data_IF_703828100718
#
_entry.id   IF_703828100718
#
_cell.length_a   1.000
_cell.length_b   1.000
_cell.length_c   1.000
_cell.angle_alpha   90.00
_cell.angle_beta   90.00
_cell.angle_gamma   90.00
#
_symmetry.space_group_name_H-M   'P 1'
#
loop_
_entity.id
_entity.type
_entity.pdbx_description
1 polymer ?
#
# COMPACT_ATOMS: atom_id res chain seq x y z
N UNK A 1 -10.50 0.74 -18.19
CA UNK A 1 -11.15 -1.33 -17.39
C UNK A 1 -11.93 -0.76 -16.31
N UNK A 2 -13.09 -1.51 -16.24
CA UNK A 2 -14.21 -0.87 -15.58
C UNK A 2 -14.18 -1.07 -13.87
N UNK A 3 -13.87 -2.25 -13.90
CA UNK A 3 -13.03 -2.23 -12.35
C UNK A 3 -12.24 -0.85 -11.60
N UNK A 4 -11.44 -0.47 -12.69
CA UNK A 4 -10.09 0.37 -12.34
C UNK A 4 -11.32 2.19 -12.24
N UNK A 5 -11.85 2.15 -13.39
CA UNK A 5 -13.02 3.23 -13.60
C UNK A 5 -14.26 3.72 -12.01
N UNK A 6 -14.56 2.45 -11.58
CA UNK A 6 -15.93 2.05 -10.18
C UNK A 6 -14.64 2.39 -8.94
N UNK A 7 -13.47 1.87 -9.14
CA UNK A 7 -12.53 2.70 -8.02
C UNK A 7 -12.15 3.97 -8.28
N UNK A 8 -11.64 4.67 -9.00
CA UNK A 8 -11.85 5.75 -9.21
C UNK A 8 -13.37 6.99 -8.92
N UNK A 9 -13.98 6.34 -9.00
CA UNK A 9 -15.37 6.85 -8.89
C UNK A 9 -15.55 6.53 -6.95
N UNK A 10 -15.57 5.37 -6.44
CA UNK A 10 -15.68 5.50 -5.32
C UNK A 10 -14.62 6.38 -4.49
N UNK A 11 -13.22 6.88 -5.00
CA UNK A 11 -12.27 7.31 -4.21
C UNK A 11 -12.71 9.08 -4.15
N UNK A 12 -13.21 9.72 -5.10
CA UNK A 12 -13.83 10.67 -5.67
C UNK A 12 -15.04 10.97 -4.64
N UNK A 13 -16.13 10.05 -4.32
CA UNK A 13 -16.84 10.12 -3.47
C UNK A 13 -17.16 9.93 -1.68
N UNK A 14 -15.12 9.16 -1.86
CA UNK A 14 -14.91 9.21 -0.26
C UNK A 14 -14.63 10.64 0.33
N UNK A 15 -13.81 11.06 -0.29
CA UNK A 15 -13.55 12.61 -0.13
C UNK A 15 -14.90 13.71 0.44
N UNK A 16 -15.53 13.27 -0.03
CA UNK A 16 -16.94 13.91 0.62
C UNK A 16 -17.33 13.26 1.76
N UNK A 17 -17.58 11.96 1.88
CA UNK A 17 -17.65 11.18 3.29
C UNK A 17 -17.08 11.49 3.88
N UNK A 18 -15.66 11.65 3.94
CA UNK A 18 -14.38 12.10 4.96
C UNK A 18 -14.78 13.28 5.52
N UNK A 19 -15.17 14.42 4.45
CA UNK A 19 -15.97 15.81 5.08
C UNK A 19 -16.60 16.03 5.88
N UNK A 20 -17.84 15.10 5.77
CA UNK A 20 -19.22 14.76 6.83
C UNK A 20 -19.65 14.00 7.53
N UNK A 21 -18.56 13.21 7.69
CA UNK A 21 -18.30 12.03 8.68
C UNK A 21 -18.18 13.07 10.16
N UNK A 22 -18.92 12.13 11.12
CA UNK A 22 -18.66 13.23 12.89
C UNK A 22 -17.18 13.31 13.18
N UNK A 23 -16.70 13.92 14.20
CA UNK A 23 -15.33 13.99 14.76
C UNK A 23 -15.32 12.64 15.38
N UNK A 24 -16.49 12.43 16.21
CA UNK A 24 -16.87 11.19 17.24
C UNK A 24 -16.13 9.58 16.42
N UNK A 25 -16.90 9.44 15.14
CA UNK A 25 -16.66 8.26 14.74
C UNK A 25 -15.23 8.18 13.72
N UNK A 26 -14.21 9.75 13.72
CA UNK A 26 -12.93 9.36 12.99
C UNK A 26 -12.12 9.61 14.24
N UNK A 27 -12.18 9.73 15.51
CA UNK A 27 -11.74 9.03 16.58
C UNK A 27 -12.00 7.69 17.14
N UNK A 28 -13.51 7.10 17.12
CA UNK A 28 -13.77 5.89 17.25
C UNK A 28 -12.65 4.89 16.11
N UNK A 29 -12.33 5.38 15.22
CA UNK A 29 -11.71 4.53 14.04
C UNK A 29 -10.21 4.96 14.48
N UNK A 30 -9.92 5.89 14.86
CA UNK A 30 -8.38 5.90 15.07
C UNK A 30 -7.93 5.59 16.45
N UNK A 31 -9.12 5.36 17.37
CA UNK A 31 -8.91 4.48 18.70
C UNK A 31 -9.08 3.00 18.29
N UNK A 32 -9.50 2.28 17.72
CA UNK A 32 -9.93 1.66 17.16
C UNK A 32 -8.51 0.51 16.50
N UNK A 33 -7.96 1.85 15.43
CA UNK A 33 -7.02 1.50 14.92
C UNK A 33 -5.40 1.36 16.02
N UNK A 34 -5.48 2.26 16.73
CA UNK A 34 -4.40 2.15 17.92
C UNK A 34 -4.55 0.98 18.66
N UNK A 35 -6.02 0.58 19.57
CA UNK A 35 -5.74 -0.73 20.29
C UNK A 35 -5.27 -1.53 18.98
N UNK A 36 -5.56 -2.06 18.03
CA UNK A 36 -5.14 -2.67 16.77
C UNK A 36 -3.75 -3.25 16.77
N UNK A 37 -3.18 -1.52 16.78
CA UNK A 37 -1.30 -1.77 16.73
C UNK A 37 -0.60 -2.25 17.68
N UNK A 38 -1.07 -1.91 18.78
CA UNK A 38 -0.91 -1.99 20.52
C UNK A 38 -1.25 -3.76 20.95
N UNK A 39 -1.89 -4.23 20.18
CA UNK A 39 -2.24 -5.54 20.44
C UNK A 39 -0.70 -6.56 20.14
N UNK A 40 -0.63 -7.13 22.04
CA UNK A 40 0.73 -7.86 21.96
C UNK A 40 0.71 -9.30 21.05
N UNK A 41 1.87 -9.10 20.34
CA UNK A 41 2.20 -10.66 19.74
C UNK A 41 1.85 -11.74 21.10
N UNK A 42 1.23 -12.76 20.36
CA UNK A 42 0.96 -13.54 20.99
C UNK A 42 2.01 -15.08 20.90
N UNK A 43 2.96 -15.04 19.61
CA UNK A 43 2.83 -16.36 19.13
C UNK A 43 4.92 -15.75 18.48
N UNK A 44 5.58 -16.58 19.37
CA UNK A 44 7.56 -16.11 19.06
C UNK A 44 7.49 -16.56 17.39
N UNK A 45 7.22 -17.04 16.77
CA UNK A 45 7.37 -17.17 15.46
C UNK A 45 7.03 -15.65 14.62
N UNK A 46 5.72 -15.15 14.75
CA UNK A 46 5.06 -13.87 14.44
C UNK A 46 5.87 -12.93 14.97
N UNK A 47 6.51 -12.95 15.95
CA UNK A 47 7.65 -11.81 16.39
C UNK A 47 8.96 -11.73 15.74
N UNK A 48 9.25 -12.72 15.41
CA UNK A 48 10.66 -12.89 14.91
C UNK A 48 10.32 -12.85 13.45
N UNK A 49 9.26 -12.90 12.58
CA UNK A 49 9.19 -12.97 11.62
C UNK A 49 9.05 -10.73 11.23
N UNK A 50 8.34 -10.55 12.62
CA UNK A 50 8.28 -9.42 12.55
C UNK A 50 9.36 -8.38 12.58
N UNK A 51 10.23 -8.91 13.55
CA UNK A 51 11.67 -8.26 13.89
C UNK A 51 12.77 -8.19 12.73
N UNK A 52 12.76 -9.56 11.92
CA UNK A 52 13.67 -9.74 11.00
C UNK A 52 12.92 -9.06 9.69
N UNK A 53 11.70 -8.61 9.39
CA UNK A 53 11.69 -7.44 8.16
C UNK A 53 11.84 -6.24 8.92
N UNK A 54 12.48 -6.15 10.21
CA UNK A 54 13.14 -4.56 10.14
C UNK A 54 14.69 -4.62 10.01
N UNK A 55 15.38 -5.65 10.86
CA UNK A 55 16.66 -6.17 10.74
C UNK A 55 17.32 -5.83 9.36
N UNK A 56 15.84 -6.74 8.31
CA UNK A 56 16.16 -6.63 6.60
C UNK A 56 16.38 -5.31 5.83
N UNK A 57 15.22 -4.35 6.70
CA UNK A 57 15.29 -2.93 6.11
C UNK A 57 16.13 -1.89 6.91
N UNK A 58 16.82 -2.13 7.73
CA UNK A 58 17.60 -0.91 8.56
C UNK A 58 18.81 -1.98 8.61
N UNK A 59 19.07 -2.58 8.91
CA UNK A 59 20.59 -3.62 8.88
C UNK A 59 20.75 -4.37 7.86
N UNK A 60 20.60 -4.43 6.43
CA UNK A 60 20.86 -4.94 5.88
C UNK A 60 22.01 -5.62 6.09
N UNK A 61 23.34 -5.04 6.06
CA UNK A 61 24.43 -5.49 6.69
C UNK A 61 24.67 -5.96 7.59
N UNK A 62 23.75 -6.45 9.01
CA UNK A 62 23.99 -7.06 9.53
C UNK A 62 24.03 -8.53 9.27
N UNK A 63 22.87 -8.68 8.23
CA UNK A 63 23.12 -10.16 7.80
C UNK A 63 23.89 -10.75 6.00
N UNK A 64 25.09 -9.45 5.85
CA UNK A 64 26.10 -9.75 4.72
C UNK A 64 27.64 -8.85 5.13
N UNK A 65 28.01 -8.35 6.35
CA UNK A 65 29.30 -7.69 6.60
C UNK A 65 29.12 -6.80 7.60
N UNK A 66 30.49 -7.26 8.25
CA UNK A 66 31.26 -6.12 9.49
C UNK A 66 31.35 -4.82 8.94
N UNK A 67 30.59 -4.09 9.00
CA UNK A 67 30.95 -2.46 8.79
C UNK A 67 29.93 -1.37 9.41
N UNK A 68 30.12 -0.57 10.17
CA UNK A 68 29.00 -0.19 11.41
C UNK A 68 28.73 1.25 10.03
N UNK A 69 27.26 1.05 10.51
CA UNK A 69 26.18 2.53 10.52
C UNK A 69 25.63 2.69 12.05
N UNK A 70 25.40 3.55 12.25
CA UNK A 70 24.94 3.32 14.11
C UNK A 70 23.12 3.88 13.68
N UNK A 71 22.57 3.58 12.75
CA UNK A 71 21.13 3.31 12.53
C UNK A 71 20.72 2.49 13.30
N UNK A 72 20.01 2.90 14.92
CA UNK A 72 19.46 2.42 15.58
C UNK A 72 18.09 1.68 14.80
N UNK A 73 17.88 0.52 14.66
CA UNK A 73 16.89 0.02 14.73
C UNK A 73 15.58 0.56 15.14
N UNK A 74 14.68 1.00 15.02
CA UNK A 74 13.41 1.43 15.03
C UNK A 74 12.59 0.47 15.27
N UNK A 75 12.69 -0.04 17.02
CA UNK A 75 12.38 -1.25 17.89
C UNK A 75 10.66 -0.89 18.20
N UNK A 76 10.81 0.09 18.55
CA UNK A 76 9.33 0.98 19.37
C UNK A 76 8.58 1.62 18.17
N UNK A 77 8.79 1.92 16.77
CA UNK A 77 7.79 2.12 15.48
C UNK A 77 6.80 2.33 15.90
N UNK A 78 6.22 1.33 16.24
CA UNK A 78 4.92 0.72 16.16
C UNK A 78 4.04 1.96 17.02
N UNK A 79 4.39 1.56 18.36
CA UNK A 79 4.02 2.46 19.78
C UNK A 79 3.93 4.10 19.25
N UNK A 80 5.20 4.47 18.49
CA UNK A 80 5.40 5.67 18.26
C UNK A 80 3.92 5.96 17.01
N UNK A 81 4.22 5.13 16.15
CA UNK A 81 3.39 5.72 15.22
C UNK A 81 1.55 5.23 15.60
N UNK A 82 1.43 4.50 16.80
CA UNK A 82 -0.09 4.46 17.18
C UNK A 82 -0.61 6.01 18.03
N UNK A 83 0.81 6.44 18.62
CA UNK A 83 0.40 7.81 19.62
C UNK A 83 0.14 8.90 18.44
N UNK A 84 1.00 8.40 17.09
CA UNK A 84 0.45 9.43 15.73
C UNK A 84 -0.93 9.34 15.44
N UNK A 85 -1.38 7.88 15.62
CA UNK A 85 -2.41 8.13 15.19
C UNK A 85 -3.92 8.21 16.07
N UNK A 86 -3.36 7.88 17.25
CA UNK A 86 -4.61 8.63 17.87
C UNK A 86 -4.89 10.45 18.18
N UNK A 87 -3.70 10.66 17.70
CA UNK A 87 -3.72 12.09 17.82
C UNK A 87 -4.12 12.58 16.09
N UNK A 88 -4.64 12.04 15.25
CA UNK A 88 -4.70 12.02 14.05
C UNK A 88 -6.15 13.34 13.97
N UNK A 89 -6.21 14.07 13.45
CA UNK A 89 -7.45 14.98 12.90
C UNK A 89 -8.24 15.08 11.22
N UNK A 90 -9.40 15.21 11.43
CA UNK A 90 -10.19 15.16 10.16
C UNK A 90 -9.19 16.17 8.87
N UNK A 91 -8.71 17.38 9.68
CA UNK A 91 -7.72 18.00 8.62
C UNK A 91 -6.71 17.52 8.19
N UNK A 92 -5.67 16.33 9.20
CA UNK A 92 -4.86 15.62 8.89
C UNK A 92 -5.01 14.50 7.57
N UNK A 93 -6.36 14.44 7.64
CA UNK A 93 -6.49 12.70 7.11
C UNK A 93 -7.09 13.79 5.83
N UNK A 94 -8.13 14.98 5.42
CA UNK A 94 -8.20 15.94 4.28
C UNK A 94 -6.68 16.17 3.60
N UNK A 95 -6.26 16.67 3.98
CA UNK A 95 -4.52 16.88 3.32
C UNK A 95 -3.90 15.89 3.01
N UNK A 96 -3.94 14.87 3.71
CA UNK A 96 -3.25 13.84 3.51
C UNK A 96 -4.16 12.74 1.80
N UNK A 97 -5.30 12.58 2.12
CA UNK A 97 -6.22 12.34 0.95
C UNK A 97 -6.11 13.26 -0.35
N UNK A 98 -5.88 14.52 0.09
CA UNK A 98 -5.88 15.42 -1.46
C UNK A 98 -4.23 15.40 -2.18
N UNK A 99 -3.26 15.00 -1.14
CA UNK A 99 -2.15 15.15 -1.45
C UNK A 99 -2.21 13.74 -2.20
N UNK A 100 -2.41 12.33 -1.91
CA UNK A 100 -2.35 11.47 -2.13
C UNK A 100 -2.67 10.78 -3.33
N UNK A 101 -4.31 11.06 -3.68
CA UNK A 101 -5.72 11.15 -4.51
C UNK A 101 -5.98 12.03 -5.15
N UNK A 102 -6.06 13.35 -5.01
CA UNK A 102 -6.61 14.28 -5.24
C UNK A 102 -5.32 15.03 -6.65
N UNK A 103 -4.22 14.99 -6.24
CA UNK A 103 -3.11 15.50 -6.93
C UNK A 103 -2.60 14.77 -8.27
N UNK A 104 -3.01 14.81 -9.22
CA UNK A 104 -3.07 14.08 -10.22
C UNK A 104 -1.33 13.91 -10.71
N UNK A 105 -0.53 14.82 -10.69
CA UNK A 105 1.14 15.22 -10.95
C UNK A 105 1.68 15.12 -9.90
N UNK A 106 1.50 14.65 -8.67
CA UNK A 106 2.38 13.84 -7.34
C UNK A 106 1.82 12.41 -7.52
N UNK A 107 0.43 11.87 -7.68
CA UNK A 107 -0.04 10.94 -7.40
C UNK A 107 0.88 9.53 -8.50
N UNK A 108 1.55 8.70 -8.12
CA UNK A 108 1.93 8.00 -8.62
C UNK A 108 0.90 6.91 -8.61
N UNK A 109 0.86 6.45 -10.06
CA UNK A 109 -0.34 5.08 -9.90
C UNK A 109 0.71 3.97 -10.77
N UNK A 110 -0.16 2.80 -10.15
CA UNK A 110 0.13 1.75 -10.95
C UNK A 110 -1.05 0.61 -10.88
N UNK A 111 -1.24 0.36 -12.24
CA UNK A 111 -2.91 -0.27 -12.48
C UNK A 111 -2.05 -1.79 -13.22
N UNK A 112 -2.45 -2.94 -12.45
CA UNK A 112 -2.21 -4.09 -12.66
C UNK A 112 -3.61 -4.71 -13.17
N UNK A 113 -3.80 -5.28 -14.15
CA UNK A 113 -4.59 -5.60 -14.72
C UNK A 113 -4.77 -6.98 -14.72
N UNK A 114 -5.44 -8.35 -14.39
CA UNK A 114 -5.28 -9.91 -14.68
C UNK A 114 -6.54 -10.03 -15.62
N UNK A 115 -6.83 -10.68 -16.63
CA UNK A 115 -7.77 -11.05 -16.75
C UNK A 115 -8.22 -12.73 -17.36
N UNK A 116 -9.70 -12.98 -17.25
CA UNK A 116 -9.61 -14.24 -17.20
C UNK A 116 -9.91 -14.66 -18.49
N UNK A 117 -9.99 -16.29 -18.69
CA UNK A 117 -9.71 -17.29 -19.61
C UNK A 117 -10.76 -16.76 -20.85
N UNK A 118 -11.63 -16.18 -20.59
CA UNK A 118 -12.49 -15.48 -21.67
C UNK A 118 -12.88 -14.27 -21.77
N UNK A 119 -11.68 -13.13 -21.16
CA UNK A 119 -11.77 -12.25 -21.53
C UNK A 119 -11.26 -11.74 -23.44
N UNK A 120 -11.76 -11.48 -23.76
CA UNK A 120 -11.55 -11.13 -25.59
C UNK A 120 -10.61 -10.24 -25.09
N UNK A 121 -9.05 -10.38 -25.42
CA UNK A 121 -7.80 -9.84 -25.59
C UNK A 121 -7.99 -9.85 -26.92
N UNK A 122 -7.61 -8.55 -27.84
CA UNK A 122 -7.38 -7.94 -29.00
C UNK A 122 -6.18 -8.76 -29.21
N UNK A 123 -5.59 -9.63 -29.79
CA UNK A 123 -4.49 -10.53 -30.44
C UNK A 123 -3.87 -9.26 -30.72
N UNK A 124 -3.51 -8.54 -30.46
CA UNK A 124 -1.93 -7.52 -31.21
C UNK A 124 -0.79 -8.11 -31.60
N UNK A 125 -0.38 -8.71 -32.84
CA UNK A 125 0.28 -8.93 -33.28
C UNK A 125 1.41 -7.71 -32.83
N UNK A 126 2.38 -8.06 -31.27
CA UNK A 126 3.46 -7.05 -31.26
C UNK A 126 4.58 -7.66 -31.96
N UNK A 127 4.52 -7.27 -33.34
CA UNK A 127 5.76 -7.35 -33.72
C UNK A 127 6.67 -5.54 -33.43
N UNK A 128 7.65 -5.12 -32.72
CA UNK A 128 7.64 -3.89 -32.03
C UNK A 128 7.57 -3.05 -32.74
N UNK A 129 6.41 -2.30 -31.88
CA UNK A 129 6.25 -0.56 -32.20
C UNK A 129 6.85 0.35 -30.65
N UNK A 130 6.88 0.84 -30.40
CA UNK A 130 7.69 2.06 -29.84
C UNK A 130 6.08 2.90 -29.52
N UNK A 131 5.52 2.51 -28.03
CA UNK A 131 4.91 3.40 -27.49
C UNK A 131 5.42 4.89 -26.83
N UNK A 132 5.12 5.89 -27.53
CA UNK A 132 5.74 7.12 -26.64
C UNK A 132 4.94 7.61 -25.62
N UNK A 133 5.53 8.03 -24.24
CA UNK A 133 5.69 8.48 -23.37
C UNK A 133 4.22 7.86 -22.38
N UNK A 134 4.21 7.99 -21.18
CA UNK A 134 3.85 7.73 -20.11
C UNK A 134 2.52 7.51 -19.45
N UNK A 135 2.67 5.70 -19.69
CA UNK A 135 2.18 5.10 -18.69
C UNK A 135 2.44 3.55 -18.50
N UNK A 136 3.49 3.35 -17.79
CA UNK A 136 3.80 2.15 -17.55
C UNK A 136 2.61 0.64 -17.05
N UNK A 137 1.71 0.20 -18.26
CA UNK A 137 0.77 -0.50 -18.09
C UNK A 137 1.95 -2.00 -18.17
N UNK A 138 2.05 -2.10 -16.96
CA UNK A 138 3.01 -4.14 -16.99
C UNK A 138 1.57 -4.57 -17.22
N UNK A 139 1.30 -5.43 -18.36
CA UNK A 139 0.36 -6.16 -18.96
C UNK A 139 1.08 -7.75 -18.18
N UNK A 140 0.82 -8.58 -17.10
CA UNK A 140 1.24 -9.75 -16.71
C UNK A 140 0.69 -10.84 -18.00
N UNK A 141 1.03 -11.49 -19.02
CA UNK A 141 0.11 -12.44 -19.57
C UNK A 141 1.20 -13.59 -19.06
N UNK A 142 0.08 -14.14 -18.40
CA UNK A 142 0.61 -15.72 -17.41
C UNK A 142 -0.41 -16.89 -18.33
N UNK A 143 0.63 -17.09 -19.40
CA UNK A 143 -0.04 -18.47 -19.83
C UNK A 143 0.43 -19.47 -19.59
N UNK A 144 0.16 -20.76 -18.91
CA UNK A 144 0.31 -21.87 -18.31
C UNK A 144 1.29 -22.11 -16.77
N UNK A 145 0.65 -21.92 -15.88
CA UNK A 145 0.92 -22.99 -14.58
C UNK A 145 -0.22 -24.40 -14.97
N UNK A 146 0.19 -25.28 -15.77
CA UNK A 146 0.26 -26.74 -15.71
C UNK A 146 1.22 -27.01 -15.63
N UNK A 147 1.37 -27.91 -13.83
CA UNK A 147 1.99 -28.04 -13.28
C UNK A 147 1.10 -29.58 -12.94
N UNK A 148 1.67 -30.54 -14.29
CA UNK A 148 1.56 -31.87 -14.28
C UNK A 148 2.59 -32.93 -13.72
N UNK A 149 1.82 -33.17 -12.17
CA UNK A 149 2.67 -34.36 -11.11
C UNK A 149 3.27 -35.22 -11.99
#
# INVERSE_FOLDING_TARGET
PEVAERIDEFLMDFRSKLTNMPDSEIRDHADALHTKMLKPIQHLSTEASRNVGKILRYAPETIRSTSGGESSIPWDSAKTLAGAVARLERGDLLETWDRLVHDKTQRSRIVSCVYGSSFPLEKSNVSGASLARSRSLIVVNSPDMLMKL
#
